data_IF_594482302749
#
_entry.id   IF_594482302749
#
_cell.length_a   1.000
_cell.length_b   1.000
_cell.length_c   1.000
_cell.angle_alpha   90.00
_cell.angle_beta   90.00
_cell.angle_gamma   90.00
#
_symmetry.space_group_name_H-M   'P 1'
#
loop_
_entity.id
_entity.type
_entity.pdbx_description
1 polymer ?
#
# COMPACT_ATOMS: atom_id res chain seq x y z
N UNK A 1 3.74 -8.32 -5.83
CA UNK A 1 5.28 -8.19 -5.50
C UNK A 1 5.57 -7.31 -3.97
N UNK A 2 6.16 -8.01 -3.65
CA UNK A 2 7.12 -7.09 -1.78
C UNK A 2 7.22 -6.08 -2.03
N UNK A 3 6.52 -5.47 -0.90
CA UNK A 3 6.50 -3.84 -0.64
C UNK A 3 7.20 -3.41 0.56
N UNK A 4 7.54 -3.01 0.62
CA UNK A 4 8.36 -1.91 2.26
C UNK A 4 7.64 -1.06 2.48
N UNK A 5 7.24 -0.59 3.43
CA UNK A 5 6.60 0.29 4.20
C UNK A 5 7.15 1.45 3.98
N UNK A 6 8.48 2.05 3.90
CA UNK A 6 9.22 2.69 2.99
C UNK A 6 9.38 2.92 1.85
N UNK A 7 8.84 1.95 0.90
CA UNK A 7 8.42 2.08 -0.43
C UNK A 7 7.22 2.38 -0.48
N UNK A 8 5.80 2.81 -0.10
CA UNK A 8 5.18 2.89 -0.49
C UNK A 8 4.31 4.13 -1.16
N UNK A 9 4.89 5.60 -0.99
CA UNK A 9 4.62 6.68 -2.00
C UNK A 9 5.32 6.25 -3.30
N UNK A 10 5.80 5.34 -3.70
CA UNK A 10 6.99 5.34 -4.67
C UNK A 10 5.98 4.24 -5.41
N UNK A 11 5.10 3.42 -4.72
CA UNK A 11 4.05 2.45 -5.26
C UNK A 11 2.44 3.43 -5.56
N UNK A 12 2.18 4.33 -4.74
CA UNK A 12 1.36 5.08 -5.09
C UNK A 12 1.66 6.28 -6.55
N UNK A 13 2.28 6.27 -6.40
CA UNK A 13 3.01 7.21 -7.68
C UNK A 13 2.86 6.57 -8.65
N UNK A 14 3.19 5.19 -8.86
CA UNK A 14 2.92 4.18 -9.69
C UNK A 14 1.44 3.89 -10.32
N UNK A 15 0.57 3.76 -9.54
CA UNK A 15 -0.66 3.15 -9.24
C UNK A 15 -1.56 3.99 -9.16
N UNK A 16 -1.45 5.36 -8.54
CA UNK A 16 -2.79 5.88 -8.12
C UNK A 16 -2.66 7.10 -8.85
N UNK A 17 -3.67 8.07 -9.93
CA UNK A 17 -3.63 8.47 -10.95
C UNK A 17 -3.27 10.22 -10.32
N UNK A 18 -3.65 9.95 -9.03
CA UNK A 18 -3.38 11.65 -8.06
C UNK A 18 -2.54 10.86 -6.67
N UNK A 19 -2.21 11.97 -6.41
CA UNK A 19 -1.69 12.00 -4.88
C UNK A 19 -3.01 11.99 -3.91
N UNK A 20 -2.88 10.62 -3.20
CA UNK A 20 -3.94 10.85 -1.80
C UNK A 20 -5.06 10.49 -2.39
N UNK A 21 -5.17 10.20 -3.70
CA UNK A 21 -6.42 9.60 -4.54
C UNK A 21 -6.11 7.80 -4.75
N UNK A 22 -7.16 7.00 -4.10
CA UNK A 22 -7.04 5.77 -3.90
C UNK A 22 -6.61 5.38 -2.97
N UNK A 23 -6.76 3.28 -2.74
CA UNK A 23 -6.31 2.78 -1.98
C UNK A 23 -5.38 1.60 -2.76
N UNK A 24 -4.36 1.56 -2.01
CA UNK A 24 -3.54 0.08 -2.42
C UNK A 24 -4.07 -1.31 -1.26
N UNK A 25 -4.64 -2.22 -1.70
CA UNK A 25 -4.64 -2.96 -0.65
C UNK A 25 -3.86 -4.09 -0.74
N UNK A 26 -3.12 -4.45 0.41
CA UNK A 26 -1.86 -5.30 0.47
C UNK A 26 -2.25 -6.27 1.84
N UNK A 27 -1.85 -7.61 1.48
CA UNK A 27 -1.81 -8.52 2.36
C UNK A 27 -0.51 -8.20 3.42
N UNK A 28 -0.47 -8.04 4.99
CA UNK A 28 0.40 -8.07 5.64
C UNK A 28 0.83 -9.55 6.71
N UNK A 29 1.67 -9.40 7.43
CA UNK A 29 0.98 -10.62 8.52
C UNK A 29 0.55 -10.53 9.11
N UNK A 30 -0.53 -9.19 9.52
CA UNK A 30 -1.47 -9.14 10.55
C UNK A 30 -2.57 -8.95 9.50
N UNK A 31 -2.96 -9.41 8.25
CA UNK A 31 -3.75 -9.52 7.64
C UNK A 31 -3.88 -8.82 6.60
N UNK A 32 -5.13 -8.62 5.72
CA UNK A 32 -5.23 -7.87 4.64
C UNK A 32 -5.78 -6.36 5.28
N UNK A 33 -4.85 -5.55 4.59
CA UNK A 33 -5.09 -4.26 4.92
C UNK A 33 -4.49 -3.20 3.91
N UNK A 34 -5.02 -2.13 4.18
CA UNK A 34 -4.58 -0.60 3.08
C UNK A 34 -3.30 0.24 3.60
N UNK A 35 -2.25 0.34 2.15
CA UNK A 35 -1.37 1.20 2.30
C UNK A 35 -1.14 1.92 3.03
N UNK A 36 -2.59 2.77 3.69
CA UNK A 36 -1.98 4.23 4.58
C UNK A 36 -1.89 3.15 6.39
N UNK A 37 -3.20 2.57 6.24
CA UNK A 37 -2.61 1.59 7.76
C UNK A 37 -1.39 1.20 7.76
N UNK A 38 -0.98 0.55 6.78
CA UNK A 38 0.17 -0.19 7.03
C UNK A 38 1.33 0.79 7.56
N UNK A 39 1.62 1.59 6.45
CA UNK A 39 2.33 2.86 6.69
C UNK A 39 2.17 3.65 8.12
N UNK A 40 1.29 3.36 9.07
CA UNK A 40 1.12 3.94 10.30
C UNK A 40 1.48 3.08 10.85
N UNK A 41 1.64 1.74 10.88
CA UNK A 41 2.06 0.62 11.68
C UNK A 41 3.32 0.33 10.84
N UNK A 42 4.27 0.91 10.33
CA UNK A 42 5.39 0.20 9.87
C UNK A 42 5.43 -1.05 9.37
N UNK A 43 4.05 -1.21 9.07
CA UNK A 43 4.54 -2.85 8.30
C UNK A 43 4.08 -2.64 6.87
N UNK A 44 5.15 -3.60 5.96
CA UNK A 44 4.96 -3.96 4.97
C UNK A 44 4.11 -5.16 4.53
N UNK A 45 4.31 -5.41 3.12
CA UNK A 45 3.46 -6.86 2.73
C UNK A 45 3.58 -7.10 1.42
N UNK A 46 3.16 -7.42 0.80
CA UNK A 46 2.35 -8.07 -0.58
C UNK A 46 0.97 -7.22 -1.14
N UNK A 47 1.29 -6.44 -2.56
CA UNK A 47 0.24 -5.96 -2.98
C UNK A 47 -0.54 -7.26 -3.61
N UNK A 48 -2.19 -6.83 -3.36
CA UNK A 48 -3.05 -7.49 -3.87
C UNK A 48 -3.75 -6.83 -5.00
N UNK A 49 -4.23 -6.02 -4.74
CA UNK A 49 -5.14 -4.73 -5.69
C UNK A 49 -5.04 -3.71 -5.23
N UNK A 50 -5.57 -2.33 -6.32
CA UNK A 50 -5.35 -1.09 -6.63
C UNK A 50 -6.83 -0.82 -6.46
N UNK A 51 -7.41 0.06 -5.29
CA UNK A 51 -8.86 0.73 -6.01
C UNK A 51 -8.70 2.11 -6.62
N UNK A 52 -9.30 3.03 -7.37
CA UNK A 52 -10.03 4.19 -7.39
C UNK A 52 -10.97 4.64 -7.96
#
# INVERSE_FOLDING_TARGET
>A
HSVKWADFDKWESRYLPAQDFGLLLMTTNQGVMHHYQAKGEAIGGRLLAYVF
#
